data_IF_840818490793
#
_entry.id   IF_840818490793
#
_cell.length_a   1.000
_cell.length_b   1.000
_cell.length_c   1.000
_cell.angle_alpha   90.00
_cell.angle_beta   90.00
_cell.angle_gamma   90.00
#
_symmetry.space_group_name_H-M   'P 1'
#
loop_
_entity.id
_entity.type
_entity.pdbx_description
1 polymer ?
#
# COMPACT_ATOMS: atom_id res chain seq x y z
N UNK A 1 13.60 18.06 18.82
CA UNK A 1 13.94 17.04 17.21
C UNK A 1 15.01 17.22 16.90
N UNK A 2 16.02 16.54 16.70
CA UNK A 2 17.04 16.67 16.06
C UNK A 2 17.22 16.58 14.70
N UNK A 3 18.21 17.02 14.05
CA UNK A 3 18.12 16.65 11.64
C UNK A 3 17.94 15.22 12.03
N UNK A 4 18.99 14.15 12.69
CA UNK A 4 18.80 12.85 12.38
C UNK A 4 17.75 11.86 12.74
N UNK A 5 16.69 12.89 13.84
CA UNK A 5 14.95 12.56 13.68
C UNK A 5 14.54 12.43 12.68
N UNK A 6 14.48 13.95 12.37
CA UNK A 6 13.49 14.34 11.17
C UNK A 6 14.20 13.43 9.81
N UNK A 7 15.27 13.50 9.38
CA UNK A 7 15.62 12.72 8.17
C UNK A 7 15.59 11.26 8.28
N UNK A 8 15.33 10.63 9.95
CA UNK A 8 14.80 8.72 10.04
C UNK A 8 13.32 8.49 9.51
N UNK A 9 12.60 9.80 9.47
CA UNK A 9 11.29 9.75 9.50
C UNK A 9 10.91 10.40 8.32
N UNK A 10 11.47 10.59 7.01
CA UNK A 10 11.45 11.27 5.81
C UNK A 10 11.81 9.95 5.10
N UNK A 11 12.65 9.24 5.43
CA UNK A 11 12.96 7.79 5.37
C UNK A 11 12.03 6.60 5.36
N UNK A 12 11.00 7.09 6.35
CA UNK A 12 10.26 6.07 6.76
C UNK A 12 9.22 6.07 5.99
N UNK A 13 8.86 7.28 5.48
CA UNK A 13 7.47 7.87 4.83
C UNK A 13 7.82 7.46 3.41
N UNK A 14 9.07 7.68 2.40
CA UNK A 14 9.27 7.39 1.75
C UNK A 14 9.39 5.86 1.24
N UNK A 15 9.91 5.00 2.35
CA UNK A 15 9.56 3.41 2.25
C UNK A 15 8.82 3.18 2.51
N UNK A 16 7.90 3.37 3.14
CA UNK A 16 6.25 3.53 2.79
C UNK A 16 5.55 3.26 1.78
N UNK A 17 5.77 4.45 1.25
CA UNK A 17 5.18 4.45 -0.22
C UNK A 17 5.59 3.35 -1.34
N UNK A 18 7.36 3.36 -1.23
CA UNK A 18 7.57 2.32 -2.34
C UNK A 18 7.27 1.04 -2.06
N UNK A 19 6.91 0.34 -0.51
CA UNK A 19 6.28 -1.18 -0.33
C UNK A 19 4.64 -0.89 -0.47
N UNK A 20 4.15 -0.07 -0.68
CA UNK A 20 2.75 0.59 -0.97
C UNK A 20 2.79 0.07 -2.54
N UNK A 21 3.49 0.42 -3.06
CA UNK A 21 4.13 0.70 -4.43
C UNK A 21 4.10 -0.63 -5.38
N UNK A 22 5.15 -1.59 -4.29
CA UNK A 22 5.13 -2.70 -4.51
C UNK A 22 4.21 -3.99 -4.41
N UNK A 23 3.48 -3.28 -3.26
CA UNK A 23 2.26 -4.43 -3.04
C UNK A 23 1.02 -4.48 -4.17
N UNK A 24 0.35 -3.48 -4.27
CA UNK A 24 -0.27 -2.82 -5.59
C UNK A 24 0.32 -3.93 -7.39
N UNK A 25 1.79 -3.46 -7.86
CA UNK A 25 2.43 -4.48 -8.58
C UNK A 25 2.18 -6.17 -8.36
N UNK A 26 2.84 -5.84 -7.33
CA UNK A 26 2.44 -7.72 -6.93
C UNK A 26 0.68 -8.23 -7.07
N UNK A 27 0.22 -7.86 -6.39
CA UNK A 27 -1.21 -7.91 -6.61
C UNK A 27 -1.95 -7.74 -8.42
N UNK A 28 -1.57 -6.90 -8.65
CA UNK A 28 -2.08 -6.70 -10.49
C UNK A 28 -1.19 -8.03 -10.97
N UNK A 29 0.08 -8.21 -10.95
CA UNK A 29 0.55 -9.52 -11.46
C UNK A 29 0.19 -11.45 -11.03
N UNK A 30 -0.06 -11.04 -10.03
CA UNK A 30 -1.54 -12.22 -9.19
C UNK A 30 -3.07 -12.19 -10.28
N UNK A 31 -3.58 -11.29 -10.14
CA UNK A 31 -4.55 -11.05 -10.98
C UNK A 31 -4.73 -11.12 -12.70
N UNK A 32 -3.57 -11.07 -13.39
CA UNK A 32 -3.17 -11.16 -14.72
C UNK A 32 -2.93 -12.75 -14.89
N UNK A 33 -2.52 -13.61 -13.82
CA UNK A 33 -1.47 -14.37 -13.72
C UNK A 33 -3.02 -15.87 -13.37
N UNK A 34 -3.73 -15.36 -12.29
CA UNK A 34 -4.78 -15.43 -11.62
C UNK A 34 -6.30 -15.88 -13.42
N UNK A 35 -6.42 -14.42 -14.26
CA UNK A 35 -6.80 -14.38 -15.25
C UNK A 35 -6.78 -15.72 -16.49
N UNK A 36 -5.11 -15.56 -16.40
CA UNK A 36 -4.61 -16.70 -17.64
C UNK A 36 -5.02 -17.88 -17.13
N UNK A 37 -5.02 -18.48 -15.85
CA UNK A 37 -5.23 -19.69 -15.40
C UNK A 37 -6.71 -20.09 -15.25
N UNK A 38 -7.59 -19.02 -15.18
CA UNK A 38 -9.14 -19.34 -15.48
C UNK A 38 -9.49 -19.62 -16.74
N UNK A 39 -8.81 -19.03 -17.61
CA UNK A 39 -9.27 -19.68 -19.44
C UNK A 39 -8.74 -20.77 -19.37
N UNK A 40 -7.87 -21.45 -19.08
CA UNK A 40 -7.40 -22.75 -18.73
C UNK A 40 -7.95 -23.85 -18.12
N UNK A 41 -9.11 -23.26 -16.99
CA UNK A 41 -9.92 -24.50 -16.10
C UNK A 41 -11.26 -24.27 -16.58
N UNK A 42 -11.96 -25.54 -16.74
CA UNK A 42 -13.12 -25.73 -16.98
C UNK A 42 -13.85 -26.47 -16.43
N UNK A 43 -14.96 -26.23 -15.33
CA UNK A 43 -15.67 -27.00 -14.47
C UNK A 43 -15.88 -26.13 -13.67
N UNK A 44 -16.71 -26.85 -12.19
CA UNK A 44 -17.33 -26.13 -10.96
C UNK A 44 -16.64 -25.17 -9.93
N UNK A 45 -15.28 -26.32 -10.24
CA UNK A 45 -13.83 -25.95 -8.92
C UNK A 45 -13.56 -24.84 -9.63
N UNK A 46 -13.35 -24.47 -10.77
CA UNK A 46 -12.48 -22.86 -11.88
C UNK A 46 -13.72 -21.71 -11.46
N UNK A 47 -15.14 -22.09 -11.08
CA UNK A 47 -16.14 -20.75 -10.69
C UNK A 47 -15.86 -20.85 -9.23
N UNK A 48 -15.79 -21.52 -8.61
CA UNK A 48 -15.34 -21.63 -6.97
C UNK A 48 -13.80 -20.84 -6.66
N UNK A 49 -12.88 -21.20 -7.61
CA UNK A 49 -11.63 -20.33 -7.18
C UNK A 49 -11.81 -19.11 -7.84
N UNK A 50 -12.49 -18.79 -8.63
CA UNK A 50 -12.51 -17.05 -9.37
C UNK A 50 -13.67 -16.72 -8.24
N UNK A 51 -14.47 -17.28 -7.41
CA UNK A 51 -15.29 -15.74 -6.94
C UNK A 51 -14.37 -16.14 -5.39
N UNK A 52 -13.68 -17.13 -4.77
CA UNK A 52 -12.80 -16.67 -4.14
C UNK A 52 -11.76 -15.82 -4.53
N UNK A 53 -11.24 -15.67 -5.33
CA UNK A 53 -9.74 -15.14 -5.89
C UNK A 53 -10.89 -13.40 -5.75
N UNK A 54 -11.89 -13.46 -6.67
CA UNK A 54 -12.60 -11.78 -6.31
C UNK A 54 -13.03 -11.30 -5.00
N UNK A 55 -13.28 -12.40 -4.16
CA UNK A 55 -13.37 -11.99 -2.85
C UNK A 55 -11.57 -11.27 -2.06
N UNK A 56 -11.02 -12.10 -2.31
CA UNK A 56 -9.41 -11.54 -2.21
C UNK A 56 -8.91 -10.09 -2.35
N UNK A 57 -9.76 -10.28 -4.00
CA UNK A 57 -9.08 -8.87 -4.80
C UNK A 57 -10.18 -8.11 -4.06
N UNK A 58 -11.64 -7.96 -4.04
CA UNK A 58 -11.99 -6.97 -2.85
C UNK A 58 -11.21 -6.07 -1.72
N UNK A 59 -11.16 -7.26 -0.89
CA UNK A 59 -10.04 -7.15 0.51
C UNK A 59 -8.94 -6.39 0.16
N UNK A 60 -8.57 -7.18 -0.74
CA UNK A 60 -6.73 -6.21 -1.11
C UNK A 60 -6.95 -5.05 -1.19
N UNK A 61 -7.89 -4.57 -2.01
CA UNK A 61 -8.54 -3.21 -2.74
C UNK A 61 -8.63 -2.46 -1.21
N UNK A 62 -9.19 -2.64 -0.58
CA UNK A 62 -9.95 -1.91 0.60
C UNK A 62 -8.80 -1.83 1.72
N UNK A 63 -8.13 -2.60 1.65
CA UNK A 63 -6.21 -2.54 2.99
C UNK A 63 -5.68 -1.83 2.04
N UNK A 64 -5.60 -1.94 0.67
CA UNK A 64 -4.57 -0.57 0.16
C UNK A 64 -5.17 0.59 0.39
N UNK A 65 -6.30 0.81 -0.16
CA UNK A 65 -6.76 1.89 0.46
C UNK A 65 -6.92 2.91 1.79
N UNK A 66 -6.78 1.74 2.65
CA UNK A 66 -6.74 2.13 4.12
C UNK A 66 -5.63 2.39 4.51
N UNK A 67 -4.43 1.83 3.64
CA UNK A 67 -3.18 1.96 3.97
C UNK A 67 -2.51 3.13 3.38
N UNK A 68 -3.04 3.41 2.19
CA UNK A 68 -2.90 4.83 1.73
C UNK A 68 -3.19 6.33 2.40
N UNK A 69 -4.70 6.24 3.00
CA UNK A 69 -5.23 6.78 4.04
C UNK A 69 -4.06 7.47 4.89
N UNK A 70 -3.80 5.87 5.64
CA UNK A 70 -2.84 6.26 7.18
C UNK A 70 -1.38 6.89 6.84
N UNK A 71 -1.12 6.79 5.50
CA UNK A 71 0.28 7.01 5.16
C UNK A 71 0.13 8.68 4.66
N UNK A 72 -0.56 9.06 3.66
CA UNK A 72 -1.08 10.33 3.61
C UNK A 72 -1.42 11.27 5.39
N UNK A 73 -1.77 10.22 6.20
CA UNK A 73 -1.88 11.46 7.51
C UNK A 73 -0.84 11.43 8.28
N UNK A 74 0.39 9.95 8.27
CA UNK A 74 1.73 10.17 8.90
C UNK A 74 2.62 11.04 8.10
N UNK A 75 2.42 11.26 6.65
CA UNK A 75 3.12 12.63 6.16
C UNK A 75 2.70 13.89 6.29
N UNK A 76 1.63 13.80 6.92
CA UNK A 76 1.56 15.18 6.94
C UNK A 76 1.82 15.70 8.46
N UNK A 77 1.25 14.33 9.75
CA UNK A 77 2.01 14.91 11.06
C UNK A 77 3.14 14.87 10.83
N UNK A 78 4.67 14.40 10.25
CA UNK A 78 5.57 14.85 9.86
C UNK A 78 5.84 15.98 9.68
N UNK A 79 5.82 16.82 8.33
CA UNK A 79 5.54 17.91 7.74
C UNK A 79 4.95 18.99 8.96
N UNK A 80 3.82 19.09 9.83
CA UNK A 80 3.71 19.45 10.85
C UNK A 80 5.04 19.77 12.34
N UNK A 81 5.38 17.95 12.58
CA UNK A 81 5.96 18.22 12.95
C UNK A 81 7.52 19.32 12.53
N UNK A 82 7.85 19.24 11.45
CA UNK A 82 8.74 20.06 10.64
C UNK A 82 8.85 21.28 10.81
N UNK A 83 7.96 22.05 10.52
CA UNK A 83 7.41 23.40 10.41
C UNK A 83 7.45 23.78 12.68
N UNK A 84 7.01 23.08 12.89
CA UNK A 84 7.06 23.41 14.61
C UNK A 84 8.56 23.06 15.11
N UNK A 85 9.10 22.53 14.32
CA UNK A 85 10.78 22.07 14.73
C UNK A 85 11.68 23.11 14.50
N UNK A 86 11.30 23.60 13.04
CA UNK A 86 12.20 25.17 12.30
C UNK A 86 11.78 25.97 13.23
N UNK A 87 10.34 26.45 13.42
CA UNK A 87 9.65 27.68 14.24
C UNK A 87 10.47 27.49 15.83
N UNK A 88 11.05 26.59 16.18
CA UNK A 88 11.45 26.77 17.61
C UNK A 88 13.03 26.67 17.31
N UNK A 89 13.70 27.10 16.39
CA UNK A 89 15.12 26.73 16.06
C UNK A 89 15.57 28.23 15.44
N UNK A 90 14.68 29.37 15.78
CA UNK A 90 14.52 30.62 15.30
C UNK A 90 14.70 31.38 16.50
#
# INVERSE_FOLDING_TARGET
MNNHQFNALETLDLRAHRSLKNLEQAYHELHIAWAGLKESYEGQGAEEADMQFQLLAGQVSEYQHTLEKLMMQCSREIAELKEKGEAHAT
#
